data_IF_560955228106
#
_entry.id   IF_560955228106
#
_cell.length_a   1.000
_cell.length_b   1.000
_cell.length_c   1.000
_cell.angle_alpha   90.00
_cell.angle_beta   90.00
_cell.angle_gamma   90.00
#
_symmetry.space_group_name_H-M   'P 1'
#
loop_
_entity.id
_entity.type
_entity.pdbx_description
1 polymer ?
#
# COMPACT_ATOMS: atom_id res chain seq x y z
N UNK A 1 -2.55 7.62 4.99
CA UNK A 1 -2.39 6.34 4.24
C UNK A 1 -2.69 5.22 5.05
N UNK A 2 -1.94 4.59 5.45
CA UNK A 2 -1.36 3.57 6.58
C UNK A 2 -2.11 3.50 7.24
N UNK A 3 -2.96 4.23 7.80
CA UNK A 3 -3.89 3.57 8.95
C UNK A 3 -5.17 3.47 8.42
N UNK A 4 -5.64 3.92 6.98
CA UNK A 4 -6.69 3.54 6.31
C UNK A 4 -6.49 2.51 6.25
N UNK A 5 -4.85 1.74 5.42
CA UNK A 5 -5.19 0.35 4.72
C UNK A 5 -5.15 -0.47 5.96
N UNK A 6 -4.45 -0.04 6.85
CA UNK A 6 -4.30 -1.24 8.78
C UNK A 6 -5.66 -1.55 8.99
N UNK A 7 -6.35 0.00 8.92
CA UNK A 7 -8.14 -0.22 9.56
C UNK A 7 -9.06 -1.37 8.44
N UNK A 8 -8.78 -1.03 7.23
CA UNK A 8 -9.64 -1.71 6.10
C UNK A 8 -8.93 -3.13 6.73
N UNK A 9 -7.80 -3.33 6.33
CA UNK A 9 -7.21 -4.87 6.24
C UNK A 9 -7.52 -5.81 7.84
N UNK A 10 -7.61 -4.57 8.86
CA UNK A 10 -8.19 -5.40 10.06
C UNK A 10 -9.94 -5.85 9.85
N UNK A 11 -10.55 -4.74 9.35
CA UNK A 11 -11.83 -5.34 9.32
C UNK A 11 -12.10 -6.35 8.10
N UNK A 12 -11.38 -6.53 7.07
CA UNK A 12 -12.00 -7.71 6.51
C UNK A 12 -10.96 -9.15 7.26
N UNK A 13 -10.32 -8.89 7.67
CA UNK A 13 -9.90 -9.82 9.04
C UNK A 13 -11.00 -10.39 10.08
N UNK A 14 -11.22 -9.06 10.55
CA UNK A 14 -12.51 -9.30 11.00
C UNK A 14 -13.34 -10.07 10.60
N UNK A 15 -13.91 -10.01 9.77
CA UNK A 15 -15.05 -10.41 9.00
C UNK A 15 -14.91 -12.37 8.45
N UNK A 16 -13.40 -12.40 9.31
CA UNK A 16 -12.79 -13.81 8.38
C UNK A 16 -12.41 -14.00 7.32
N UNK A 17 -11.49 -12.72 6.65
CA UNK A 17 -11.78 -13.03 5.34
C UNK A 17 -9.86 -12.66 5.24
N UNK A 18 -9.56 -14.22 4.70
CA UNK A 18 -7.60 -14.01 4.53
C UNK A 18 -7.27 -12.66 3.67
N UNK A 19 -6.93 -12.10 4.32
CA UNK A 19 -6.08 -10.42 3.53
C UNK A 19 -4.86 -10.20 3.74
N UNK A 20 -4.33 -9.85 3.02
CA UNK A 20 -2.67 -9.44 2.85
C UNK A 20 -2.45 -7.79 3.33
N UNK A 21 -1.88 -7.30 4.14
CA UNK A 21 -1.37 -6.41 3.77
C UNK A 21 -0.21 -6.28 3.36
N UNK A 22 0.36 -5.36 2.03
CA UNK A 22 1.28 -5.52 1.15
C UNK A 22 1.77 -3.70 2.03
N UNK A 23 3.06 -3.21 2.03
CA UNK A 23 3.07 -2.04 2.93
C UNK A 23 4.23 -1.31 2.25
N UNK A 24 4.25 -0.82 1.17
CA UNK A 24 4.97 -0.55 -0.11
C UNK A 24 6.21 0.54 0.18
N UNK A 25 6.12 1.10 1.27
CA UNK A 25 7.13 2.28 1.78
C UNK A 25 8.35 2.10 2.57
N UNK A 26 9.74 1.94 1.18
CA UNK A 26 11.03 1.62 1.51
C UNK A 26 11.60 2.64 2.33
N UNK A 27 10.71 3.82 2.63
CA UNK A 27 12.02 4.80 2.67
C UNK A 27 11.56 4.95 4.21
N UNK A 28 10.23 4.94 4.90
CA UNK A 28 9.92 4.75 6.19
C UNK A 28 9.57 3.52 6.53
N UNK A 29 9.54 2.25 6.44
CA UNK A 29 9.49 0.75 6.86
C UNK A 29 8.44 1.38 8.13
N UNK A 30 6.92 0.57 7.74
CA UNK A 30 5.99 0.75 8.99
C UNK A 30 5.23 -0.79 8.84
N UNK A 31 6.11 -1.92 8.63
CA UNK A 31 5.46 -3.50 9.66
C UNK A 31 5.96 -3.51 10.82
N UNK A 32 7.49 -2.59 11.02
CA UNK A 32 7.65 -2.74 12.21
C UNK A 32 6.84 -1.58 13.34
N UNK A 33 6.24 -0.72 13.23
CA UNK A 33 5.50 -0.03 13.72
C UNK A 33 3.85 -0.45 13.96
N UNK A 34 3.51 -1.52 13.17
CA UNK A 34 2.25 -2.41 12.94
C UNK A 34 2.10 -3.55 13.87
N UNK A 35 3.37 -4.58 13.54
CA UNK A 35 3.83 -5.50 14.37
C UNK A 35 4.84 -5.49 15.41
N UNK A 36 4.71 -5.73 16.75
CA UNK A 36 5.62 -6.07 17.87
C UNK A 36 6.77 -7.11 17.24
N UNK A 37 8.00 -6.07 17.54
CA UNK A 37 9.38 -6.63 17.59
C UNK A 37 9.51 -8.37 17.67
N UNK A 38 8.84 -8.79 18.25
CA UNK A 38 8.93 -10.09 19.15
C UNK A 38 8.27 -11.17 17.87
N UNK A 39 7.75 -10.31 17.06
CA UNK A 39 6.53 -11.10 16.05
C UNK A 39 7.25 -11.07 14.67
N UNK A 40 8.42 -10.42 14.33
CA UNK A 40 8.98 -10.62 13.56
C UNK A 40 10.35 -10.95 13.38
N UNK A 41 10.46 -12.00 12.40
CA UNK A 41 11.80 -12.98 12.63
C UNK A 41 12.81 -11.77 11.11
N UNK A 42 13.89 -11.67 11.51
CA UNK A 42 14.81 -10.97 10.71
C UNK A 42 14.77 -11.06 9.50
N UNK A 43 14.28 -12.35 8.91
CA UNK A 43 14.54 -12.76 7.55
C UNK A 43 13.63 -12.66 6.85
N UNK A 44 12.40 -12.39 7.05
CA UNK A 44 10.96 -11.87 6.55
C UNK A 44 10.96 -10.21 5.95
N UNK A 45 11.16 -10.04 4.67
CA UNK A 45 11.29 -8.95 4.60
C UNK A 45 10.61 -8.85 3.16
N UNK A 46 10.25 -7.72 2.61
CA UNK A 46 9.44 -7.42 1.26
C UNK A 46 10.73 -6.94 0.39
N UNK A 47 12.15 -6.83 1.08
CA UNK A 47 13.42 -6.48 -0.11
C UNK A 47 13.66 -7.61 -0.40
N UNK A 48 13.93 -8.88 0.35
CA UNK A 48 14.46 -10.03 0.40
C UNK A 48 14.02 -10.97 -0.76
N UNK A 49 12.54 -10.37 -0.78
CA UNK A 49 11.28 -11.33 -1.72
C UNK A 49 11.76 -10.27 -3.72
N UNK A 50 11.69 -9.12 -3.30
CA UNK A 50 11.95 -8.45 -4.51
C UNK A 50 13.42 -8.14 -4.85
N UNK A 51 14.23 -8.50 -4.30
CA UNK A 51 15.39 -8.79 -4.79
C UNK A 51 16.00 -10.03 -5.03
N UNK A 52 15.02 -11.11 -5.19
CA UNK A 52 14.85 -12.22 -5.83
C UNK A 52 14.91 -12.22 -7.19
N UNK A 53 15.95 -13.02 -7.82
CA UNK A 53 15.95 -12.56 -9.68
C UNK A 53 14.33 -13.60 -10.56
N UNK A 54 13.35 -14.09 -9.56
CA UNK A 54 12.14 -14.30 -10.17
C UNK A 54 11.52 -14.56 -8.65
N UNK A 55 10.41 -14.22 -8.26
CA UNK A 55 9.14 -13.73 -7.31
C UNK A 55 8.01 -15.13 -7.95
N UNK A 56 8.48 -15.88 -6.58
CA UNK A 56 7.19 -16.87 -6.26
C UNK A 56 6.47 -17.18 -5.20
N UNK A 57 5.39 -17.65 -5.40
CA UNK A 57 4.63 -18.15 -4.09
C UNK A 57 5.18 -18.15 -3.18
N UNK A 58 5.97 -19.65 -3.44
CA UNK A 58 6.98 -20.26 -2.32
C UNK A 58 7.34 -18.88 -1.62
N UNK A 59 8.55 -18.30 -2.06
CA UNK A 59 9.29 -17.45 -1.83
C UNK A 59 8.48 -16.11 -0.81
N UNK A 60 7.17 -15.86 -1.45
CA UNK A 60 6.25 -14.56 -0.49
C UNK A 60 5.66 -15.06 0.71
N UNK A 61 5.04 -16.25 0.32
CA UNK A 61 4.71 -17.41 1.69
C UNK A 61 5.27 -17.56 3.34
N UNK A 62 7.45 -17.72 2.61
CA UNK A 62 8.11 -17.80 3.23
C UNK A 62 8.34 -16.36 4.33
N UNK A 63 7.85 -15.12 3.32
CA UNK A 63 8.05 -13.60 3.72
C UNK A 63 6.98 -13.21 4.42
N UNK A 64 5.55 -13.70 4.16
CA UNK A 64 4.46 -13.14 5.10
C UNK A 64 4.80 -13.17 6.27
N UNK A 65 4.53 -12.28 7.39
CA UNK A 65 4.04 -12.31 8.89
C UNK A 65 2.75 -12.22 9.17
N UNK A 66 2.32 -13.71 9.53
CA UNK A 66 1.02 -13.47 10.67
C UNK A 66 0.79 -12.58 11.79
N UNK A 67 -0.21 -12.16 11.38
CA UNK A 67 -0.32 -10.77 13.13
C UNK A 67 -1.32 -12.26 14.13
N UNK A 68 -0.67 -12.80 15.22
CA UNK A 68 -0.81 -13.24 16.35
C UNK A 68 -2.27 -12.94 16.61
N UNK A 69 -3.00 -12.10 17.16
CA UNK A 69 -4.51 -11.71 17.37
C UNK A 69 -5.11 -11.74 16.11
N UNK A 70 -4.67 -11.50 15.11
CA UNK A 70 -5.85 -11.36 13.96
C UNK A 70 -5.40 -12.63 12.44
N UNK A 71 -5.59 -14.28 13.23
CA UNK A 71 -5.06 -14.86 12.35
C UNK A 71 -5.72 -14.84 10.68
N UNK A 72 -6.47 -14.17 10.21
CA UNK A 72 -6.35 -14.12 9.21
C UNK A 72 -5.98 -12.32 8.42
N UNK A 73 -5.20 -12.37 9.02
CA UNK A 73 -3.99 -10.55 8.62
C UNK A 73 -2.87 -11.86 8.08
N UNK A 74 -2.15 -11.68 7.26
CA UNK A 74 -0.70 -11.77 6.91
C UNK A 74 -0.15 -10.58 6.49
N UNK A 75 0.93 -9.70 6.69
CA UNK A 75 1.60 -8.94 6.31
C UNK A 75 2.89 -8.81 5.64
N UNK A 76 3.24 -7.93 4.73
CA UNK A 76 4.58 -8.08 4.01
C UNK A 76 4.81 -6.49 3.79
N UNK A 77 6.58 -6.29 4.31
CA UNK A 77 6.75 -5.04 4.23
C UNK A 77 8.28 -5.08 4.64
N UNK A 78 8.97 -4.26 5.04
CA UNK A 78 10.03 -3.74 4.83
C UNK A 78 10.66 -4.08 6.36
N UNK A 79 12.06 -4.51 7.00
CA UNK A 79 11.98 -4.43 8.49
C UNK A 79 12.61 -3.05 9.15
N UNK A 80 12.54 -3.28 9.93
CA UNK A 80 13.44 -1.95 10.67
C UNK A 80 15.16 -2.03 10.66
N UNK A 81 15.24 -0.62 9.97
CA UNK A 81 16.55 -0.12 9.54
C UNK A 81 16.68 -0.60 8.03
N UNK A 82 16.09 -1.55 8.07
CA UNK A 82 16.23 -1.45 5.93
C UNK A 82 15.70 -0.30 5.65
N UNK A 83 15.99 -0.27 4.01
CA UNK A 83 15.48 0.90 3.01
C UNK A 83 15.87 0.52 1.95
N UNK A 84 15.66 1.21 0.58
CA UNK A 84 15.56 1.18 -0.59
C UNK A 84 16.93 1.08 -0.94
N UNK A 85 18.50 0.65 -0.35
CA UNK A 85 19.78 0.35 -0.65
C UNK A 85 20.02 -0.79 0.09
N UNK A 86 19.03 -1.43 1.12
CA UNK A 86 19.90 -2.65 1.57
C UNK A 86 20.24 -3.87 0.89
N UNK A 87 18.88 -4.06 -0.13
CA UNK A 87 18.60 -4.61 -1.10
C UNK A 87 19.10 -4.55 -2.25
N UNK A 88 19.71 -5.00 -3.10
CA UNK A 88 19.27 -4.87 -4.96
C UNK A 88 18.45 -4.36 -5.59
N UNK A 89 18.49 -3.63 -6.82
CA UNK A 89 17.36 -2.92 -7.05
C UNK A 89 16.47 -3.80 -7.84
N UNK A 90 15.48 -4.02 -7.58
CA UNK A 90 14.51 -4.67 -8.43
C UNK A 90 13.96 -4.02 -9.56
N UNK A 91 12.88 -4.59 -10.83
CA UNK A 91 12.11 -3.84 -11.92
C UNK A 91 10.67 -3.79 -11.57
N UNK A 92 10.32 -3.44 -12.31
CA UNK A 92 8.65 -3.78 -12.68
C UNK A 92 8.34 -5.00 -12.88
N UNK A 93 9.21 -6.30 -13.96
CA UNK A 93 8.61 -7.36 -13.69
C UNK A 93 8.64 -8.75 -12.18
N UNK A 94 9.44 -8.37 -11.71
CA UNK A 94 9.56 -8.49 -10.17
C UNK A 94 8.55 -7.77 -9.51
N UNK A 95 7.96 -6.87 -9.44
CA UNK A 95 7.00 -5.67 -8.98
C UNK A 95 5.87 -6.45 -9.08
N UNK A 96 5.43 -7.03 -10.72
CA UNK A 96 4.39 -7.59 -11.07
C UNK A 96 4.59 -9.12 -10.65
N UNK A 97 4.89 -10.13 -10.84
CA UNK A 97 5.27 -10.81 -9.90
C UNK A 97 4.87 -10.78 -8.76
N UNK A 98 5.26 -10.24 -7.66
CA UNK A 98 5.01 -10.03 -6.40
C UNK A 98 3.21 -9.89 -5.62
N UNK A 99 2.52 -8.92 -7.19
CA UNK A 99 1.62 -8.78 -7.15
C UNK A 99 0.42 -9.74 -7.54
N UNK A 100 0.66 -10.81 -8.59
CA UNK A 100 0.57 -11.54 -9.42
C UNK A 100 0.61 -13.04 -8.28
N UNK A 101 1.54 -13.37 -7.74
CA UNK A 101 1.73 -14.11 -6.15
C UNK A 101 0.50 -13.80 -5.36
N UNK A 102 0.41 -12.46 -4.88
CA UNK A 102 -0.21 -12.33 -3.93
C UNK A 102 -1.59 -12.16 -4.17
N UNK A 103 -2.48 -12.26 -4.77
CA UNK A 103 -3.62 -12.39 -5.78
C UNK A 103 -3.87 -13.77 -5.53
N UNK A 104 -2.80 -15.01 -6.08
CA UNK A 104 -3.21 -16.20 -5.58
C UNK A 104 -3.33 -16.64 -4.38
N UNK A 105 -2.28 -16.01 -3.15
CA UNK A 105 -2.28 -16.71 -2.00
C UNK A 105 -3.48 -16.44 -1.24
N UNK A 106 -4.25 -15.08 -1.59
CA UNK A 106 -5.36 -14.64 -0.80
C UNK A 106 -6.36 -13.83 -1.49
N UNK A 107 -7.76 -13.66 -1.05
CA UNK A 107 -8.89 -12.74 -1.78
C UNK A 107 -9.06 -11.67 -1.43
N UNK A 108 -8.16 -11.02 -0.89
CA UNK A 108 -8.06 -9.72 -0.72
C UNK A 108 -6.57 -9.36 -0.42
N UNK A 109 -5.90 -8.27 -0.78
CA UNK A 109 -4.88 -7.52 -0.74
C UNK A 109 -5.36 -6.44 -0.84
N UNK A 110 -4.63 -6.02 0.44
CA UNK A 110 -4.88 -4.35 0.69
C UNK A 110 -3.42 -3.95 0.14
N UNK A 111 -3.17 -3.03 -0.36
CA UNK A 111 -2.08 -2.46 -0.56
C UNK A 111 -1.94 -0.94 -0.05
N UNK A 112 -0.60 -0.62 0.62
CA UNK A 112 -0.01 0.83 1.25
C UNK A 112 0.77 1.37 0.60
N UNK A 113 0.38 1.96 -0.63
CA UNK A 113 1.16 2.69 -1.66
C UNK A 113 2.15 3.89 -0.97
N UNK A 114 3.19 3.90 -1.72
CA UNK A 114 3.91 5.21 -0.88
C UNK A 114 3.49 6.29 -1.48
N UNK A 115 4.61 7.53 -1.39
CA UNK A 115 3.46 8.93 -1.87
C UNK A 115 4.29 9.42 -3.11
N UNK A 116 5.47 8.89 -3.39
CA UNK A 116 6.31 9.10 -4.50
C UNK A 116 6.24 8.57 -5.59
N UNK A 117 5.23 7.96 -6.23
CA UNK A 117 5.14 7.14 -7.82
C UNK A 117 5.90 7.41 -8.82
N UNK A 118 6.37 8.49 -8.83
CA UNK A 118 7.40 8.29 -9.92
C UNK A 118 8.81 7.76 -9.72
N UNK A 119 8.97 7.53 -8.67
CA UNK A 119 10.19 6.76 -8.58
C UNK A 119 9.77 5.63 -7.56
N UNK A 120 8.95 5.05 -7.14
CA UNK A 120 8.42 3.74 -6.36
C UNK A 120 7.66 2.85 -7.28
N UNK A 121 8.44 1.63 -8.17
CA UNK A 121 7.93 1.31 -8.92
C UNK A 121 6.76 0.06 -8.20
N UNK A 122 6.83 -0.01 -7.50
CA UNK A 122 6.27 -1.39 -6.84
C UNK A 122 4.91 -0.62 -6.26
N UNK A 123 4.77 0.61 -5.86
CA UNK A 123 3.45 1.56 -5.71
C UNK A 123 3.06 1.94 -7.40
N UNK A 124 3.69 2.34 -8.29
CA UNK A 124 3.23 2.07 -9.33
C UNK A 124 2.40 1.27 -10.20
N UNK A 125 3.50 -0.19 -10.32
CA UNK A 125 2.69 -1.21 -10.65
C UNK A 125 1.21 -1.70 -9.77
N UNK A 126 1.49 -1.44 -8.65
CA UNK A 126 -0.02 -1.67 -7.75
C UNK A 126 -0.85 -0.82 -8.57
N UNK A 127 -0.82 0.57 -8.20
CA UNK A 127 -1.82 1.11 -8.91
C UNK A 127 -2.35 0.95 -10.38
N UNK A 128 -1.67 0.26 -11.43
CA UNK A 128 -2.05 -0.09 -12.08
C UNK A 128 -2.77 -1.49 -12.46
N UNK A 129 -2.07 -2.12 -11.16
CA UNK A 129 -3.17 -3.75 -11.59
C UNK A 129 -3.91 -3.94 -10.30
N UNK A 130 -4.28 -2.80 -9.46
CA UNK A 130 -5.47 -2.92 -8.60
C UNK A 130 -6.83 -2.84 -9.26
N UNK A 131 -7.66 -3.24 -8.47
CA UNK A 131 -8.90 -3.85 -9.15
C UNK A 131 -9.95 -2.22 -8.55
N UNK A 132 -9.39 -1.03 -7.63
CA UNK A 132 -9.73 -0.57 -7.28
C UNK A 132 -9.01 0.31 -5.96
N UNK A 133 -8.62 1.60 -6.41
CA UNK A 133 -7.53 2.87 -5.92
C UNK A 133 -8.18 3.64 -5.16
N UNK A 134 -8.22 3.94 -3.86
CA UNK A 134 -8.56 4.84 -2.84
C UNK A 134 -7.93 5.53 -1.99
N UNK A 135 -7.25 7.13 -3.74
CA UNK A 135 -6.61 8.02 -3.04
C UNK A 135 -7.16 8.94 -1.66
N UNK A 136 -6.32 9.41 -0.74
CA UNK A 136 -6.63 9.75 0.59
C UNK A 136 -5.82 11.17 0.69
N UNK A 137 -6.76 12.01 0.97
CA UNK A 137 -6.29 13.14 1.52
C UNK A 137 -6.82 13.64 2.73
N UNK A 138 -5.80 14.43 3.52
CA UNK A 138 -6.17 15.08 4.49
C UNK A 138 -6.89 16.83 3.78
N UNK A 139 -7.75 17.17 5.20
CA UNK A 139 -8.49 18.46 4.60
C UNK A 139 -6.76 19.85 5.22
N UNK A 140 -6.30 19.32 4.28
CA UNK A 140 -5.26 20.75 4.57
C UNK A 140 -4.39 21.26 3.23
N UNK A 141 -3.97 22.00 3.17
CA UNK A 141 -3.19 23.28 2.05
C UNK A 141 -1.81 21.76 1.40
N UNK A 142 -1.63 21.43 2.00
CA UNK A 142 -0.33 20.19 1.86
C UNK A 142 -0.97 19.57 0.85
N UNK A 143 -1.71 18.56 1.34
CA UNK A 143 -2.47 17.46 0.51
C UNK A 143 -3.32 17.84 -0.47
N UNK A 144 -3.74 19.09 -0.68
CA UNK A 144 -4.03 19.38 -1.96
C UNK A 144 -3.21 20.32 -2.87
N UNK A 145 -2.15 20.50 -2.65
CA UNK A 145 -1.06 20.88 -3.73
C UNK A 145 -0.24 20.06 -3.80
N UNK A 146 -0.40 18.77 -3.26
CA UNK A 146 0.36 17.51 -3.76
C UNK A 146 -0.62 16.78 -4.72
N UNK A 147 -2.42 16.55 -4.33
CA UNK A 147 -2.50 16.27 -5.31
C UNK A 147 -3.35 16.75 -6.44
N UNK A 148 -2.84 18.44 -6.63
CA UNK A 148 -3.21 19.05 -7.47
C UNK A 148 -1.84 19.33 -8.51
N UNK A 149 -0.71 18.87 -7.55
CA UNK A 149 0.65 18.58 -8.70
C UNK A 149 0.54 16.87 -9.13
N UNK A 150 -0.36 16.21 -8.30
CA UNK A 150 -0.05 14.69 -9.17
C UNK A 150 -1.14 13.97 -9.89
N UNK A 151 -2.06 14.93 -9.67
CA UNK A 151 -3.30 14.32 -10.96
C UNK A 151 -2.90 14.59 -12.20
N UNK A 152 -2.20 15.57 -12.40
CA UNK A 152 -1.74 15.75 -14.10
C UNK A 152 -0.87 14.12 -14.32
N UNK A 153 -0.13 13.91 -14.16
CA UNK A 153 0.77 12.34 -13.35
C UNK A 153 -0.30 11.12 -13.95
N UNK A 154 -1.21 11.16 -12.90
CA UNK A 154 -2.40 10.30 -12.95
C UNK A 154 -3.28 9.95 -13.96
N UNK A 155 -3.39 11.15 -15.18
CA UNK A 155 -4.48 11.56 -16.25
C UNK A 155 -3.83 10.67 -17.13
N UNK A 156 -2.72 9.72 -17.16
CA UNK A 156 -2.33 8.71 -18.62
C UNK A 156 -3.07 7.48 -18.34
N UNK A 157 -3.91 7.27 -19.33
CA UNK A 157 -4.45 6.14 -19.67
C UNK A 157 -3.63 4.73 -18.72
N UNK A 158 -3.06 4.02 -18.52
CA UNK A 158 -2.46 3.43 -17.88
C UNK A 158 -2.61 3.25 -16.68
N UNK A 159 -3.16 4.53 -15.96
CA UNK A 159 -3.75 4.70 -14.81
C UNK A 159 -5.18 4.34 -14.19
N UNK A 160 -5.90 4.30 -15.11
CA UNK A 160 -7.24 3.80 -15.20
C UNK A 160 -7.99 4.81 -14.12
N UNK A 161 -8.60 5.80 -14.49
CA UNK A 161 -9.14 6.79 -13.88
C UNK A 161 -10.05 6.16 -13.18
N UNK A 162 -10.94 5.14 -13.79
CA UNK A 162 -12.56 4.80 -13.36
C UNK A 162 -12.51 3.85 -12.34
N UNK A 163 -11.52 3.52 -11.64
CA UNK A 163 -11.11 2.71 -10.67
C UNK A 163 -10.83 3.68 -9.71
N UNK A 164 -10.52 4.86 -9.63
CA UNK A 164 -9.69 5.61 -8.64
C UNK A 164 -11.33 6.19 -7.62
N UNK A 165 -10.68 6.11 -6.50
CA UNK A 165 -11.98 6.84 -5.67
C UNK A 165 -11.37 7.77 -4.71
N UNK A 166 -11.97 8.83 -4.72
CA UNK A 166 -11.36 10.05 -3.50
C UNK A 166 -11.90 10.05 -2.42
N UNK A 167 -10.85 10.28 -1.45
CA UNK A 167 -11.54 10.24 -0.21
C UNK A 167 -10.96 11.61 0.36
N UNK A 168 -11.72 12.63 1.25
CA UNK A 168 -10.97 13.00 2.36
C UNK A 168 -10.98 12.26 3.93
N UNK A 169 -10.11 12.23 4.43
CA UNK A 169 -9.31 11.83 5.85
C UNK A 169 -8.77 13.22 6.67
N UNK A 170 -9.44 12.74 8.30
CA UNK A 170 -9.40 13.67 8.93
C UNK A 170 -10.24 15.08 8.70
N UNK A 171 -11.30 14.91 8.58
CA UNK A 171 -12.00 16.15 8.15
C UNK A 171 -12.51 16.74 9.79
N UNK A 172 -11.89 17.76 10.07
CA UNK A 172 -12.62 18.40 11.33
C UNK A 172 -14.44 19.02 10.93
N UNK A 173 -15.38 18.48 12.18
CA UNK A 173 -16.84 19.26 12.06
C UNK A 173 -16.34 20.92 11.41
N UNK A 174 -15.62 21.31 11.84
CA UNK A 174 -15.16 23.18 11.67
C UNK A 174 -14.97 23.54 10.02
N UNK A 175 -14.72 22.27 9.04
CA UNK A 175 -14.41 22.33 8.13
C UNK A 175 -15.34 22.17 7.02
N UNK A 176 -15.57 22.91 6.21
CA UNK A 176 -17.32 23.03 4.82
C UNK A 176 -16.59 21.72 4.13
N UNK A 177 -17.38 20.80 3.88
CA UNK A 177 -17.10 19.47 3.19
C UNK A 177 -17.43 19.99 1.91
N UNK A 178 -17.84 20.88 1.37
CA UNK A 178 -18.06 21.00 0.18
C UNK A 178 -16.73 21.57 -0.23
N UNK A 179 -16.14 22.65 0.33
CA UNK A 179 -14.97 23.47 -0.46
C UNK A 179 -14.17 22.28 -0.64
N UNK A 180 -13.86 21.37 0.46
CA UNK A 180 -13.13 20.28 0.30
C UNK A 180 -13.51 19.21 -1.37
N UNK A 181 -14.92 18.96 -1.38
CA UNK A 181 -15.45 18.42 -2.74
C UNK A 181 -14.77 18.88 -3.60
N UNK A 182 -15.20 20.65 -3.83
CA UNK A 182 -14.84 21.24 -5.11
C UNK A 182 -13.14 21.39 -5.38
N UNK A 183 -12.55 21.76 -3.97
CA UNK A 183 -11.17 21.35 -4.21
C UNK A 183 -10.20 19.92 -4.65
N UNK A 184 -11.13 18.57 -4.32
CA UNK A 184 -10.66 17.67 -4.70
C UNK A 184 -11.50 17.09 -5.84
N UNK A 185 -12.04 17.67 -6.54
CA UNK A 185 -12.96 17.32 -7.37
C UNK A 185 -13.61 15.73 -7.00
N UNK A 186 -14.20 16.12 -5.97
CA UNK A 186 -14.82 14.64 -5.03
C UNK A 186 -16.49 14.87 -5.52
N UNK A 187 -16.94 13.98 -5.60
CA UNK A 187 -18.48 14.53 -5.25
C UNK A 187 -18.59 14.59 -3.75
N UNK A 188 -19.58 15.40 -3.25
CA UNK A 188 -19.92 14.98 -1.53
C UNK A 188 -20.75 14.39 -1.48
#
# INVERSE_FOLDING_TARGET
>A
KTTVAVRLAKYLADKRRNVILLLCDMTAPMLPCICPAADLECERSLGSVLAAAHVSENLVKNNLVTHKRLGYLTMLGMLKGENEYTYPPYNEVQARELIDCLREIAPYVVIDCGSYIANDILSAVALMEADSVLRLANADLKSISYLSSQLPLLRDAKWDTDKQYKTASNVKSQQAGDHMSQALGTVA
#
